data_IF_552497014832
#
_entry.id   IF_552497014832
#
_cell.length_a   1.000
_cell.length_b   1.000
_cell.length_c   1.000
_cell.angle_alpha   90.00
_cell.angle_beta   90.00
_cell.angle_gamma   90.00
#
_symmetry.space_group_name_H-M   'P 1'
#
loop_
_entity.id
_entity.type
_entity.pdbx_description
1 polymer ?
#
# COMPACT_ATOMS: atom_id res chain seq x y z
N UNK A 1 -13.02 4.49 14.56
CA UNK A 1 -13.10 3.34 14.16
C UNK A 1 -11.91 3.75 12.90
N UNK A 2 -10.77 2.52 13.18
CA UNK A 2 -9.42 2.37 12.29
C UNK A 2 -9.99 2.05 10.57
N UNK A 3 -9.12 3.17 10.18
CA UNK A 3 -9.18 3.50 8.19
C UNK A 3 -8.46 1.61 8.06
N UNK A 4 -9.21 1.02 7.01
CA UNK A 4 -8.00 0.27 6.97
C UNK A 4 -8.92 -0.41 5.54
N UNK A 5 -8.65 -1.12 4.63
CA UNK A 5 -8.79 -1.76 3.24
C UNK A 5 -8.01 -2.94 3.08
N UNK A 6 -9.27 -4.18 2.29
CA UNK A 6 -8.42 -5.50 2.05
C UNK A 6 -8.48 -5.43 0.76
N UNK A 7 -7.67 -5.56 -0.16
CA UNK A 7 -7.71 -6.07 -0.93
C UNK A 7 -7.11 -7.85 -1.36
N UNK A 8 -8.13 -8.66 -2.38
CA UNK A 8 -7.75 -10.03 -2.45
C UNK A 8 -7.05 -9.98 -3.70
N UNK A 9 -5.95 -10.92 -3.83
CA UNK A 9 -5.10 -10.99 -5.42
C UNK A 9 -4.59 -12.78 -5.51
N UNK A 10 -4.47 -13.04 -6.85
CA UNK A 10 -3.73 -14.45 -6.79
C UNK A 10 -1.91 -13.52 -6.95
N UNK A 11 -1.13 -14.95 -6.71
CA UNK A 11 0.13 -14.23 -7.23
C UNK A 11 -0.04 -14.90 -8.84
N UNK A 12 0.36 -14.26 -9.54
CA UNK A 12 0.59 -14.15 -11.26
C UNK A 12 1.94 -14.46 -11.86
N UNK A 13 2.17 -15.39 -12.43
CA UNK A 13 3.25 -15.88 -13.39
C UNK A 13 4.18 -14.51 -13.23
N UNK A 14 3.62 -13.22 -13.96
CA UNK A 14 4.26 -12.14 -14.11
C UNK A 14 5.38 -11.63 -12.45
N UNK A 15 4.61 -11.78 -11.41
CA UNK A 15 5.14 -12.09 -10.17
C UNK A 15 6.13 -12.47 -9.59
N UNK A 16 6.53 -13.33 -10.16
CA UNK A 16 7.70 -14.55 -9.62
C UNK A 16 8.82 -13.97 -10.65
N UNK A 17 9.83 -14.59 -9.88
CA UNK A 17 11.46 -14.27 -9.75
C UNK A 17 12.03 -15.96 -10.54
N UNK A 18 13.44 -15.89 -10.95
CA UNK A 18 13.86 -16.90 -11.25
C UNK A 18 13.91 -17.94 -10.50
N UNK A 19 13.73 -18.00 -9.23
CA UNK A 19 13.74 -18.97 -7.99
C UNK A 19 12.22 -19.23 -8.44
N UNK A 20 11.06 -18.96 -8.38
CA UNK A 20 9.70 -19.78 -8.02
C UNK A 20 9.33 -19.16 -7.00
N UNK A 21 9.16 -17.99 -6.49
CA UNK A 21 8.89 -17.14 -5.32
C UNK A 21 8.57 -16.21 -5.97
N UNK A 22 8.01 -15.18 -5.34
CA UNK A 22 7.46 -13.76 -5.98
C UNK A 22 8.70 -13.20 -5.77
N UNK A 23 8.73 -12.03 -6.70
CA UNK A 23 10.08 -10.78 -6.83
C UNK A 23 9.51 -10.00 -5.52
N UNK A 24 10.73 -9.58 -5.27
CA UNK A 24 10.21 -8.68 -3.83
C UNK A 24 9.50 -7.22 -4.20
N UNK A 25 9.76 -6.77 -5.49
CA UNK A 25 8.83 -5.86 -5.60
C UNK A 25 7.58 -6.39 -6.15
N UNK A 26 7.19 -7.24 -6.23
CA UNK A 26 5.60 -7.77 -6.43
C UNK A 26 4.67 -7.06 -4.59
N UNK A 27 5.29 -7.17 -3.92
CA UNK A 27 4.59 -6.61 -2.33
C UNK A 27 4.52 -5.49 -2.60
N UNK A 28 5.46 -4.59 -3.30
CA UNK A 28 5.05 -3.37 -2.98
C UNK A 28 3.98 -2.78 -4.48
N UNK A 29 3.94 -3.36 -5.33
CA UNK A 29 2.71 -2.93 -5.98
C UNK A 29 1.58 -3.85 -5.55
N UNK A 30 1.33 -5.15 -5.02
CA UNK A 30 0.15 -5.22 -4.21
C UNK A 30 -0.32 -4.35 -3.33
N UNK A 31 1.11 -3.83 -2.56
CA UNK A 31 0.68 -2.66 -1.41
C UNK A 31 0.25 -1.20 -1.99
N UNK A 32 0.22 -0.63 -2.99
CA UNK A 32 -0.06 0.30 -4.05
C UNK A 32 -1.30 -0.23 -4.15
N UNK A 33 -1.65 -1.55 -4.48
CA UNK A 33 -3.36 -2.22 -5.26
C UNK A 33 -4.25 -1.42 -4.33
N UNK A 34 -3.90 -2.07 -3.04
CA UNK A 34 -4.45 -2.18 -1.89
C UNK A 34 -4.62 -0.16 -1.38
N UNK A 35 -3.49 0.29 -1.52
CA UNK A 35 -3.51 1.75 -1.14
C UNK A 35 -4.47 2.34 -2.24
N UNK A 36 -4.85 2.15 -3.78
CA UNK A 36 -5.51 2.53 -4.29
C UNK A 36 -7.05 2.32 -3.94
N UNK A 37 -7.37 0.98 -3.70
CA UNK A 37 -8.68 0.15 -3.33
C UNK A 37 -9.23 1.14 -1.90
N UNK A 38 -8.69 1.21 -0.68
CA UNK A 38 -8.57 2.35 -0.10
C UNK A 38 -9.05 3.53 -0.12
N UNK A 39 -8.06 4.43 -1.68
CA UNK A 39 -8.81 5.78 -1.80
C UNK A 39 -9.90 5.72 -2.73
N UNK A 40 -10.36 4.49 -3.68
CA UNK A 40 -11.59 4.51 -4.41
C UNK A 40 -12.96 4.22 -2.98
N UNK A 41 -12.52 3.49 -2.42
CA UNK A 41 -13.80 2.89 -1.05
C UNK A 41 -13.99 4.65 -0.31
N UNK A 42 -13.31 4.73 -0.35
CA UNK A 42 -13.05 6.73 0.34
C UNK A 42 -13.49 7.98 -0.02
N UNK A 43 -13.62 7.99 -1.48
CA UNK A 43 -13.67 9.11 -2.74
C UNK A 43 -12.64 9.62 -2.79
N UNK A 44 -11.53 9.35 -2.65
CA UNK A 44 -10.45 10.04 -2.83
C UNK A 44 -9.51 9.53 -3.83
N UNK A 45 -10.35 9.05 -5.03
CA UNK A 45 -8.92 8.59 -6.27
C UNK A 45 -9.27 10.19 -6.95
N UNK A 46 -10.13 10.53 -7.36
CA UNK A 46 -10.62 12.32 -7.96
C UNK A 46 -9.76 13.38 -7.40
N UNK A 47 -8.91 14.00 -7.86
CA UNK A 47 -8.15 15.22 -7.38
C UNK A 47 -6.85 14.38 -6.62
N UNK A 48 -6.42 12.91 -6.47
CA UNK A 48 -5.28 12.46 -6.10
C UNK A 48 -4.27 13.12 -5.57
N UNK A 49 -3.86 13.72 -7.02
CA UNK A 49 -2.86 14.61 -6.91
C UNK A 49 -1.22 13.38 -6.98
N UNK A 50 -0.38 14.10 -6.75
CA UNK A 50 0.72 13.53 -6.47
C UNK A 50 1.65 13.10 -5.15
N UNK A 51 2.40 11.84 -5.12
CA UNK A 51 2.32 11.25 -4.07
C UNK A 51 3.83 10.59 -3.83
N UNK A 52 4.87 10.46 -4.19
CA UNK A 52 6.12 9.69 -4.53
C UNK A 52 6.34 9.27 -3.56
N UNK A 53 6.94 8.02 -3.56
CA UNK A 53 7.52 6.92 -2.56
C UNK A 53 8.63 7.96 -1.86
N UNK A 54 9.01 7.97 -0.43
CA UNK A 54 9.90 8.48 -0.16
C UNK A 54 10.68 7.44 0.52
N UNK A 55 10.17 6.02 0.71
CA UNK A 55 10.78 5.27 2.14
C UNK A 55 9.38 3.95 1.84
N UNK A 56 10.35 3.09 1.23
CA UNK A 56 9.22 1.35 1.18
C UNK A 56 10.49 0.81 2.12
N UNK A 57 9.79 -0.37 2.71
CA UNK A 57 10.33 -1.19 3.67
C UNK A 57 9.35 -2.59 3.32
N UNK A 58 9.81 -3.97 3.84
CA UNK A 58 9.05 -4.85 3.76
C UNK A 58 10.05 -6.08 4.48
N UNK A 59 9.35 -6.89 5.41
CA UNK A 59 10.09 -8.15 5.64
C UNK A 59 9.00 -8.80 4.89
N UNK A 60 10.20 -10.07 4.23
CA UNK A 60 9.85 -11.14 4.05
C UNK A 60 9.53 -12.69 5.08
N UNK A 61 8.65 -12.69 5.73
CA UNK A 61 8.34 -14.07 6.68
C UNK A 61 8.03 -15.05 5.70
N UNK A 62 6.97 -15.12 4.92
CA UNK A 62 7.03 -16.81 4.57
C UNK A 62 7.12 -16.41 2.82
N UNK A 63 7.16 -17.67 2.51
CA UNK A 63 7.41 -17.88 0.97
C UNK A 63 5.53 -17.64 -0.20
N UNK A 64 5.76 -16.79 -0.98
CA UNK A 64 4.59 -16.71 -1.79
C UNK A 64 5.50 -17.20 -3.13
N UNK A 65 4.36 -18.06 -3.43
CA UNK A 65 4.12 -18.90 -4.75
C UNK A 65 3.20 -18.54 -5.96
N UNK A 66 3.75 -18.51 -7.11
CA UNK A 66 2.51 -18.50 -8.32
C UNK A 66 1.25 -19.24 -7.88
N UNK A 67 0.30 -18.97 -8.14
CA UNK A 67 -1.37 -19.20 -8.02
C UNK A 67 -2.02 -19.07 -6.43
N UNK A 68 -1.11 -19.02 -5.37
CA UNK A 68 -1.20 -18.49 -4.01
C UNK A 68 -2.51 -17.09 -4.08
N UNK A 69 -3.05 -17.49 -3.59
CA UNK A 69 -4.24 -16.58 -3.12
C UNK A 69 -4.07 -15.62 -2.12
N UNK A 70 -4.08 -14.89 -1.70
CA UNK A 70 -3.23 -13.64 -0.94
C UNK A 70 -4.22 -12.16 -0.42
N UNK A 71 -4.22 -11.88 0.74
CA UNK A 71 -4.93 -10.51 1.08
C UNK A 71 -3.94 -9.68 1.03
N UNK A 72 -4.26 -8.78 0.99
CA UNK A 72 -3.53 -7.27 0.93
C UNK A 72 -4.07 -6.21 1.99
N UNK A 73 -3.73 -6.02 3.17
CA UNK A 73 -4.59 -5.43 4.57
C UNK A 73 -3.65 -4.01 4.27
N UNK A 74 -4.70 -2.84 4.08
CA UNK A 74 -3.60 -1.69 4.04
C UNK A 74 -4.31 -0.54 5.34
N UNK A 75 -3.68 -0.05 5.99
CA UNK A 75 -4.13 1.15 6.65
C UNK A 75 -3.01 2.47 6.74
N UNK A 76 -3.47 3.65 6.98
CA UNK A 76 -2.84 4.58 7.20
C UNK A 76 -2.15 4.80 8.59
N UNK A 77 -0.90 4.39 9.28
CA UNK A 77 -0.81 4.50 10.25
C UNK A 77 -0.65 5.83 11.05
N UNK A 78 -0.05 6.92 9.97
CA UNK A 78 0.42 7.93 10.55
C UNK A 78 0.06 8.96 9.45
N UNK A 79 -0.42 10.17 9.74
CA UNK A 79 -1.00 11.62 8.56
C UNK A 79 0.29 12.67 9.75
N UNK A 80 1.24 12.75 8.74
CA UNK A 80 2.28 14.05 8.44
C UNK A 80 1.23 15.11 8.03
N UNK A 81 2.26 16.33 8.14
CA UNK A 81 1.48 17.64 7.81
C UNK A 81 1.62 17.40 6.34
N UNK A 82 2.81 16.57 5.45
CA UNK A 82 2.98 16.68 4.05
C UNK A 82 3.20 14.92 3.56
N UNK A 83 2.72 14.03 4.22
CA UNK A 83 3.25 12.83 4.30
C UNK A 83 1.86 11.91 4.95
N UNK A 84 2.47 10.78 4.71
CA UNK A 84 1.22 9.60 5.05
C UNK A 84 2.01 8.19 5.10
N UNK A 85 2.27 7.60 6.10
CA UNK A 85 2.86 6.44 6.38
C UNK A 85 1.53 5.07 6.28
N UNK A 86 1.68 4.61 5.43
CA UNK A 86 0.88 3.51 5.32
C UNK A 86 1.81 1.90 5.50
N UNK A 87 1.31 1.76 6.27
CA UNK A 87 1.53 -0.11 6.84
C UNK A 87 0.64 -0.93 5.71
N UNK A 88 1.26 -1.92 5.62
CA UNK A 88 0.62 -3.18 5.08
C UNK A 88 1.16 -4.88 5.40
N UNK A 89 0.05 -6.05 5.12
CA UNK A 89 0.32 -6.90 5.67
C UNK A 89 0.16 -7.82 4.67
N UNK A 90 0.61 -8.97 3.88
CA UNK A 90 0.14 -9.45 2.93
C UNK A 90 -0.25 -11.24 3.52
N UNK A 91 -0.81 -12.03 3.37
CA UNK A 91 -1.38 -12.64 4.17
C UNK A 91 -2.24 -13.94 3.15
N UNK A 92 -1.52 -15.06 3.31
CA UNK A 92 -2.24 -16.32 2.92
C UNK A 92 -2.65 -17.21 3.71
N UNK A 93 -4.04 -18.08 3.72
CA UNK A 93 -4.16 -18.70 4.75
C UNK A 93 -4.25 -18.20 6.11
N UNK A 94 -4.40 -16.65 6.56
CA UNK A 94 -4.20 -16.06 7.88
C UNK A 94 -2.54 -16.09 8.52
N UNK A 95 -2.21 -16.61 7.41
CA UNK A 95 -0.74 -16.44 8.27
C UNK A 95 -0.28 -15.29 7.11
N UNK A 96 0.83 -14.26 7.91
CA UNK A 96 1.22 -13.29 7.29
C UNK A 96 2.41 -13.38 6.74
N UNK A 97 2.39 -13.38 5.25
CA UNK A 97 3.58 -13.48 4.91
C UNK A 97 4.67 -12.34 4.81
N UNK A 98 4.09 -11.52 4.38
CA UNK A 98 5.00 -10.02 4.02
C UNK A 98 4.01 -9.15 5.07
N UNK A 99 4.91 -7.85 5.72
CA UNK A 99 4.66 -7.00 5.99
C UNK A 99 4.98 -5.45 5.66
N UNK A 100 5.00 -4.41 6.06
CA UNK A 100 5.50 -3.35 5.56
C UNK A 100 5.20 -2.47 5.79
N UNK A 101 6.06 -1.41 5.31
CA UNK A 101 5.26 0.41 5.32
C UNK A 101 5.84 1.07 3.73
N UNK A 102 4.97 2.25 3.85
CA UNK A 102 5.41 2.83 2.46
C UNK A 102 4.96 4.65 3.09
N UNK A 103 6.21 5.57 2.79
CA UNK A 103 5.81 6.63 3.31
C UNK A 103 5.83 7.57 1.52
N UNK A 104 4.60 8.04 1.40
CA UNK A 104 4.32 8.67 1.01
C UNK A 104 4.22 10.33 1.26
N UNK A 105 4.59 11.17 -0.02
CA UNK A 105 4.74 12.36 0.58
C UNK A 105 4.22 13.44 -0.55
N UNK A 106 2.77 14.12 -0.54
CA UNK A 106 2.50 14.90 -1.23
C UNK A 106 3.38 15.99 -1.75
N UNK A 107 3.38 16.11 -2.94
CA UNK A 107 3.71 17.54 -3.80
C UNK A 107 2.98 18.01 -4.23
N UNK A 108 3.52 19.63 -4.97
CA UNK A 108 2.52 20.15 -5.85
C UNK A 108 3.44 19.89 -7.29
N UNK A 109 3.22 20.99 -8.16
CA UNK A 109 3.71 20.46 -9.33
C UNK A 109 5.06 20.52 -9.41
N UNK A 110 5.52 21.87 -9.03
CA UNK A 110 7.11 21.65 -8.84
C UNK A 110 7.54 20.68 -8.26
N UNK A 111 7.30 19.75 -7.96
CA UNK A 111 7.77 18.80 -6.78
C UNK A 111 7.72 19.42 -5.50
N UNK A 112 7.28 20.30 -4.83
CA UNK A 112 7.98 20.53 -3.78
C UNK A 112 6.40 19.85 -2.58
N UNK A 113 7.13 19.32 -1.20
CA UNK A 113 5.89 19.23 -0.29
C UNK A 113 4.92 20.04 -0.17
N UNK A 114 3.90 19.86 -0.01
CA UNK A 114 2.37 20.13 0.19
C UNK A 114 2.11 19.55 1.26
N UNK A 115 1.15 20.55 2.20
CA UNK A 115 0.47 19.83 2.90
C UNK A 115 -0.98 18.68 2.60
N UNK A 116 -1.32 17.68 3.08
CA UNK A 116 -2.47 16.75 2.56
C UNK A 116 -3.72 18.09 2.64
N UNK A 117 -4.64 16.98 2.00
CA UNK A 117 -5.91 18.09 1.88
C UNK A 117 -6.98 17.89 3.02
N UNK A 118 -7.65 19.08 3.80
CA UNK A 118 -8.34 18.76 4.30
C UNK A 118 -9.28 17.50 4.17
N UNK A 119 -9.89 17.13 2.67
CA UNK A 119 -10.59 15.74 2.92
C UNK A 119 -10.13 14.76 2.74
N UNK A 120 -8.66 14.80 2.42
CA UNK A 120 -7.97 13.39 2.84
C UNK A 120 -7.75 13.43 4.34
N UNK A 121 -7.28 14.53 5.04
CA UNK A 121 -6.94 13.98 6.38
C UNK A 121 -8.19 13.97 6.88
N UNK A 122 -9.12 14.13 6.59
CA UNK A 122 -10.30 13.62 7.71
C UNK A 122 -11.16 12.62 6.91
N UNK A 123 -10.70 12.25 6.00
CA UNK A 123 -11.05 10.57 5.50
C UNK A 123 -9.95 9.62 6.01
N UNK A 124 -8.91 9.70 5.91
CA UNK A 124 -7.99 8.61 6.55
C UNK A 124 -7.83 9.14 7.88
N UNK A 125 -8.00 10.19 8.97
CA UNK A 125 -8.19 9.46 10.43
C UNK A 125 -9.07 9.07 10.47
N UNK A 126 -10.14 8.83 10.11
CA UNK A 126 -11.82 7.99 10.57
C UNK A 126 -12.45 8.86 11.53
#
# INVERSE_FOLDING_TARGET
>A
MAVEHVEWARVAWVDTDAGGRIHFTAAFRWAEMAEVGLRRKLGLIEGWGDYPRRRVEAEFLKVLRFEDEIEVRIRPERLGETSITWTFEITRDDEVCVRGALVVVRVDVDGVPAPLTKKERAALAG
#
